data_IF_393829614060
#
_entry.id   IF_393829614060
#
_cell.length_a   1.000
_cell.length_b   1.000
_cell.length_c   1.000
_cell.angle_alpha   90.00
_cell.angle_beta   90.00
_cell.angle_gamma   90.00
#
_symmetry.space_group_name_H-M   'P 1'
#
loop_
_entity.id
_entity.type
_entity.pdbx_description
1 polymer ?
#
# COMPACT_ATOMS: atom_id res chain seq x y z
N UNK A 1 -30.14 1.57 -12.98
CA UNK A 1 -28.58 1.06 -12.53
C UNK A 1 -27.90 1.77 -12.03
N UNK A 2 -27.07 0.50 -10.98
CA UNK A 2 -26.52 0.99 -9.95
C UNK A 2 -25.57 0.53 -9.97
N UNK A 3 -24.70 2.30 -10.15
CA UNK A 3 -22.96 2.65 -10.28
C UNK A 3 -22.23 1.52 -9.88
N UNK A 4 -21.94 0.35 -10.37
CA UNK A 4 -20.64 -0.50 -9.38
C UNK A 4 -19.64 0.57 -9.13
N UNK A 5 -19.23 1.18 -7.48
CA UNK A 5 -18.16 1.45 -7.04
C UNK A 5 -17.32 1.15 -7.56
N UNK A 6 -16.35 1.99 -8.85
CA UNK A 6 -14.88 1.99 -9.09
C UNK A 6 -13.91 1.46 -7.97
N UNK A 7 -13.41 0.73 -7.74
CA UNK A 7 -12.65 0.32 -6.49
C UNK A 7 -11.14 0.87 -7.36
N UNK A 8 -10.27 1.43 -6.34
CA UNK A 8 -9.19 2.14 -7.15
C UNK A 8 -8.21 1.56 -5.83
N UNK A 9 -6.80 1.86 -6.43
CA UNK A 9 -5.85 1.21 -5.79
C UNK A 9 -5.08 3.69 -5.29
N UNK A 10 -5.16 3.64 -4.00
CA UNK A 10 -4.93 4.81 -2.99
C UNK A 10 -3.50 4.31 -3.30
N UNK A 11 -2.80 5.64 -3.38
CA UNK A 11 -1.75 5.99 -3.14
C UNK A 11 -1.15 7.15 -2.67
N UNK A 12 -0.41 7.53 -1.15
CA UNK A 12 -0.08 8.52 -0.79
C UNK A 12 1.51 8.49 -0.59
N UNK A 13 2.42 9.20 -0.94
CA UNK A 13 3.84 9.59 0.46
C UNK A 13 2.77 9.36 1.64
N UNK A 14 4.00 8.65 2.32
CA UNK A 14 3.99 7.92 3.49
C UNK A 14 3.59 8.94 4.75
N UNK A 15 3.95 10.30 4.98
CA UNK A 15 3.42 11.24 5.95
C UNK A 15 2.28 11.81 5.66
N UNK A 16 1.60 11.54 4.12
CA UNK A 16 0.30 12.66 3.90
C UNK A 16 -0.73 11.22 3.83
N UNK A 17 -0.24 9.65 3.66
CA UNK A 17 -1.89 8.82 3.93
C UNK A 17 -2.14 9.28 5.42
N UNK A 18 -3.50 8.62 5.32
CA UNK A 18 -4.49 8.31 6.46
C UNK A 18 -3.29 7.71 8.05
N UNK A 19 -3.77 8.10 9.11
CA UNK A 19 -2.80 8.00 10.03
C UNK A 19 -3.30 7.04 10.51
N UNK A 20 -4.35 6.15 10.51
CA UNK A 20 -4.49 4.45 10.48
C UNK A 20 -3.99 3.53 9.63
N UNK A 21 -3.77 3.99 9.00
CA UNK A 21 -2.58 2.99 7.69
C UNK A 21 -1.07 3.26 7.87
N UNK A 22 -0.83 4.47 8.18
CA UNK A 22 0.84 4.70 8.61
C UNK A 22 1.43 4.06 10.42
N UNK A 23 0.23 4.32 11.20
CA UNK A 23 0.29 3.15 11.95
C UNK A 23 0.51 1.56 12.37
N UNK A 24 0.52 0.78 10.70
CA UNK A 24 0.93 -0.02 10.96
C UNK A 24 1.88 -0.66 10.19
N UNK A 25 2.85 0.53 9.75
CA UNK A 25 4.60 0.61 9.55
C UNK A 25 5.03 -0.18 11.01
N UNK A 26 6.30 -1.03 10.52
CA UNK A 26 7.20 -1.39 11.52
C UNK A 26 8.57 -0.66 11.24
N UNK A 27 8.73 0.28 10.22
CA UNK A 27 9.81 0.42 9.43
C UNK A 27 10.62 1.54 10.23
N UNK A 28 9.93 2.23 11.79
CA UNK A 28 10.67 3.15 11.90
C UNK A 28 11.14 4.68 11.54
N UNK A 29 10.52 4.76 10.21
CA UNK A 29 10.38 6.33 10.27
C UNK A 29 11.27 6.27 8.88
N UNK A 30 11.76 5.64 8.10
CA UNK A 30 11.93 5.46 6.75
C UNK A 30 11.51 5.05 5.38
N UNK A 31 9.89 5.02 5.92
CA UNK A 31 9.10 4.89 4.86
C UNK A 31 8.73 5.94 3.70
N UNK A 32 8.85 5.68 2.48
CA UNK A 32 8.45 6.85 1.24
C UNK A 32 7.09 6.69 0.65
N UNK A 33 6.77 5.43 1.04
CA UNK A 33 5.43 5.45 -0.15
C UNK A 33 4.27 4.66 0.70
N UNK A 34 2.95 4.51 0.92
CA UNK A 34 1.98 3.80 1.37
C UNK A 34 1.18 3.74 0.05
N UNK A 35 0.61 2.37 -0.09
CA UNK A 35 -0.56 2.18 -1.12
C UNK A 35 -1.59 0.92 -0.33
N UNK A 36 -3.08 1.37 -0.84
CA UNK A 36 -3.77 0.17 -0.25
C UNK A 36 -4.84 -0.05 -1.31
N UNK A 37 -4.47 -1.40 -1.79
CA UNK A 37 -4.57 -2.35 -2.63
C UNK A 37 -6.52 -2.69 -2.75
N UNK A 38 -7.40 -2.84 -2.96
CA UNK A 38 -8.97 -3.58 -2.66
C UNK A 38 -8.62 -5.12 -2.76
N UNK A 39 -9.58 -5.74 -2.35
CA UNK A 39 -9.52 -7.42 -2.44
C UNK A 39 -10.00 -7.62 -3.94
N UNK A 40 -10.34 -6.89 -4.31
CA UNK A 40 -10.66 -7.26 -5.84
C UNK A 40 -9.09 -7.43 -6.91
N UNK A 41 -8.17 -7.17 -6.33
CA UNK A 41 -7.18 -6.99 -6.79
C UNK A 41 -5.96 -7.80 -6.33
N UNK A 42 -6.31 -9.11 -5.29
CA UNK A 42 -5.75 -9.84 -5.07
C UNK A 42 -5.08 -10.48 -6.48
N UNK A 43 -4.09 -10.93 -6.35
CA UNK A 43 -3.45 -12.04 -6.54
C UNK A 43 -3.01 -11.17 -8.16
N UNK A 44 -3.50 -10.30 -8.51
CA UNK A 44 -3.07 -9.51 -9.92
C UNK A 44 -1.62 -9.05 -9.57
N UNK A 45 -0.95 -8.82 -10.65
CA UNK A 45 0.60 -8.63 -10.71
C UNK A 45 0.65 -7.06 -10.22
N UNK A 46 1.25 -6.61 -9.74
CA UNK A 46 1.52 -4.81 -10.09
C UNK A 46 3.09 -4.36 -9.55
N UNK A 47 4.06 -4.29 -10.79
CA UNK A 47 5.18 -4.22 -10.62
C UNK A 47 5.66 -2.91 -9.86
N UNK A 48 5.04 -2.09 -10.34
CA UNK A 48 5.58 -1.11 -9.19
C UNK A 48 5.32 -0.73 -7.61
N UNK A 49 4.73 -2.00 -7.03
CA UNK A 49 4.51 -2.37 -5.64
C UNK A 49 5.77 -3.41 -5.14
N UNK A 50 6.66 -3.85 -5.88
CA UNK A 50 7.38 -5.01 -5.39
C UNK A 50 8.58 -4.03 -5.01
N UNK A 51 9.70 -4.79 -3.83
CA UNK A 51 10.95 -4.06 -3.92
C UNK A 51 11.90 -3.80 -4.98
N UNK A 52 12.43 -3.03 -4.89
CA UNK A 52 13.99 -2.54 -5.67
C UNK A 52 12.85 -2.10 -6.94
N UNK A 53 11.64 -1.05 -6.63
CA UNK A 53 11.16 -0.23 -7.50
C UNK A 53 11.47 0.98 -6.23
N UNK A 54 10.79 2.41 -6.96
CA UNK A 54 10.97 3.51 -6.32
C UNK A 54 10.06 3.82 -5.35
N UNK A 55 8.84 2.68 -5.26
CA UNK A 55 8.29 2.45 -4.00
C UNK A 55 8.74 2.33 -2.78
N UNK A 56 9.27 1.20 -2.87
CA UNK A 56 10.06 0.25 -1.53
C UNK A 56 11.63 -0.30 -2.22
N UNK A 57 12.71 0.79 -2.24
CA UNK A 57 13.73 0.38 -3.03
C UNK A 57 14.76 -0.89 -2.51
N UNK A 58 14.41 -0.92 -0.83
CA UNK A 58 15.05 -1.69 0.14
C UNK A 58 14.02 -2.74 0.43
N UNK A 59 12.94 -2.43 0.76
CA UNK A 59 11.63 -3.52 1.58
C UNK A 59 10.04 -2.87 1.07
N UNK A 60 9.47 -3.96 0.59
CA UNK A 60 8.33 -3.51 0.84
C UNK A 60 7.26 -4.24 1.75
N UNK A 61 6.78 -3.45 2.95
CA UNK A 61 5.90 -4.35 4.28
C UNK A 61 4.79 -4.43 3.50
N UNK A 62 3.64 -5.92 3.45
CA UNK A 62 2.77 -5.56 3.27
C UNK A 62 1.82 -6.44 4.13
N UNK A 63 0.26 -5.81 4.70
CA UNK A 63 -0.26 -5.89 5.76
C UNK A 63 -1.71 -5.94 5.30
N UNK A 64 -2.19 -7.35 5.77
CA UNK A 64 -3.93 -7.26 5.17
C UNK A 64 -4.59 -7.41 6.23
N UNK A 65 -5.47 -6.46 6.01
CA UNK A 65 -6.65 -5.95 6.94
C UNK A 65 -7.83 -7.33 6.93
N UNK A 66 -8.35 -7.12 8.01
CA UNK A 66 -9.67 -8.00 7.91
C UNK A 66 -10.78 -7.69 7.09
N UNK A 67 -10.81 -6.46 6.29
CA UNK A 67 -11.46 -6.20 4.87
C UNK A 67 -11.18 -6.82 3.89
N UNK A 68 -9.88 -7.71 4.04
CA UNK A 68 -9.65 -8.19 2.43
C UNK A 68 -7.97 -7.12 1.48
N UNK A 69 -8.15 -5.74 2.30
CA UNK A 69 -7.67 -4.95 1.69
C UNK A 69 -5.97 -5.29 2.14
N UNK A 70 -5.17 -4.99 0.98
CA UNK A 70 -4.16 -4.70 1.46
C UNK A 70 -3.16 -3.84 0.99
N UNK A 71 -2.41 -3.30 2.29
CA UNK A 71 -1.58 -1.83 2.51
C UNK A 71 -0.36 -2.55 2.25
N UNK A 72 0.06 -1.63 1.47
CA UNK A 72 2.12 -1.44 0.72
C UNK A 72 2.33 -0.68 1.09
N UNK A 73 3.81 -0.58 2.85
CA UNK A 73 4.29 0.35 2.53
C UNK A 73 5.62 0.03 2.12
N UNK A 74 6.17 1.48 1.19
CA UNK A 74 7.69 1.05 0.83
C UNK A 74 8.62 2.12 1.95
N UNK A 75 10.23 1.27 1.72
CA UNK A 75 10.58 1.77 2.55
C UNK A 75 11.88 2.12 1.96
N UNK A 76 13.24 2.91 1.95
CA UNK A 76 14.38 2.46 1.20
C UNK A 76 15.61 2.53 2.46
N UNK A 77 15.29 1.59 3.98
CA UNK A 77 15.93 1.00 4.43
C UNK A 77 15.96 -0.81 4.89
#
# INVERSE_FOLDING_TARGET
>A
MKTEAKEAIWVWRFEEAPEEYRNLSNNGGDEDWLAVVPPSFKGLWIPWLEGGSPFGVCDVQVVTLESGHQVFIGSHS
#
